data_IF_240516526969
#
_entry.id   IF_240516526969
#
_cell.length_a   1.000
_cell.length_b   1.000
_cell.length_c   1.000
_cell.angle_alpha   90.00
_cell.angle_beta   90.00
_cell.angle_gamma   90.00
#
_symmetry.space_group_name_H-M   'P 1'
#
loop_
_entity.id
_entity.type
_entity.pdbx_description
1 polymer ?
#
# COMPACT_ATOMS: atom_id res chain seq x y z
N UNK A 1 -16.45 -10.06 26.43
CA UNK A 1 -15.51 -9.19 26.21
C UNK A 1 -14.58 -9.80 25.18
N UNK A 2 -14.80 -10.98 24.83
CA UNK A 2 -13.94 -11.22 24.08
C UNK A 2 -14.57 -11.19 22.13
N UNK A 3 -15.95 -11.35 22.41
CA UNK A 3 -16.71 -11.36 21.14
C UNK A 3 -16.49 -10.18 20.27
N UNK A 4 -17.46 -8.76 21.17
CA UNK A 4 -16.90 -7.56 20.77
C UNK A 4 -15.55 -6.99 19.42
N UNK A 5 -14.14 -7.60 20.42
CA UNK A 5 -13.32 -7.81 19.67
C UNK A 5 -12.84 -8.74 18.48
N UNK A 6 -13.34 -9.35 18.46
CA UNK A 6 -13.07 -10.75 17.24
C UNK A 6 -14.15 -9.97 16.02
N UNK A 7 -15.66 -9.34 16.37
CA UNK A 7 -16.47 -8.78 15.29
C UNK A 7 -16.14 -7.25 15.23
N UNK A 8 -15.66 -6.75 15.95
CA UNK A 8 -14.32 -5.34 15.13
C UNK A 8 -13.61 -5.64 14.53
N UNK A 9 -12.77 -6.81 14.66
CA UNK A 9 -11.24 -7.10 14.12
C UNK A 9 -11.91 -7.89 12.29
N UNK A 10 -13.08 -8.74 12.16
CA UNK A 10 -13.96 -9.21 11.36
C UNK A 10 -14.26 -8.14 10.25
N UNK A 11 -15.18 -7.00 10.76
CA UNK A 11 -15.70 -5.85 10.02
C UNK A 11 -14.56 -5.52 9.20
N UNK A 12 -13.11 -4.95 10.45
CA UNK A 12 -12.45 -3.80 9.40
C UNK A 12 -11.40 -5.03 8.41
N UNK A 13 -11.65 -6.24 8.69
CA UNK A 13 -10.94 -7.18 7.24
C UNK A 13 -11.59 -7.13 6.54
N UNK A 14 -13.07 -7.41 6.77
CA UNK A 14 -14.13 -7.36 5.02
C UNK A 14 -14.33 -5.70 4.71
N UNK A 15 -14.13 -4.90 5.65
CA UNK A 15 -14.01 -3.33 5.12
C UNK A 15 -13.03 -3.26 4.15
N UNK A 16 -11.67 -3.43 4.62
CA UNK A 16 -10.84 -3.38 3.75
C UNK A 16 -10.60 -4.14 2.64
N UNK A 17 -10.81 -5.30 2.77
CA UNK A 17 -10.89 -6.14 1.69
C UNK A 17 -11.66 -5.46 0.39
N UNK A 18 -13.27 -4.92 0.70
CA UNK A 18 -13.39 -4.40 0.07
C UNK A 18 -12.95 -3.61 -0.80
N UNK A 19 -12.45 -2.46 -0.23
CA UNK A 19 -11.89 -0.97 -0.59
C UNK A 19 -10.54 -1.64 -1.51
N UNK A 20 -9.46 -2.43 -0.83
CA UNK A 20 -8.46 -2.91 -1.22
C UNK A 20 -9.06 -4.17 -2.84
N UNK A 21 -10.06 -4.64 -2.86
CA UNK A 21 -10.68 -5.10 -3.98
C UNK A 21 -11.23 -3.97 -5.77
N UNK A 22 -11.81 -3.02 -4.89
CA UNK A 22 -12.49 -2.09 -5.69
C UNK A 22 -10.81 -1.48 -6.38
N UNK A 23 -10.14 -0.76 -5.54
CA UNK A 23 -8.54 -0.41 -5.73
C UNK A 23 -7.94 -1.39 -7.08
N UNK A 24 -7.50 -2.64 -6.48
CA UNK A 24 -7.64 -3.62 -7.38
C UNK A 24 -8.13 -3.79 -8.69
N UNK A 25 -9.16 -3.46 -9.07
CA UNK A 25 -10.04 -3.47 -10.27
C UNK A 25 -9.50 -1.87 -11.04
N UNK A 26 -9.53 -0.54 -10.61
CA UNK A 26 -9.07 0.56 -11.08
C UNK A 26 -7.36 0.11 -11.51
N UNK A 27 -6.64 -0.30 -10.66
CA UNK A 27 -4.94 -0.70 -11.06
C UNK A 27 -4.66 -1.51 -12.22
N UNK A 28 -5.95 -2.87 -11.77
CA UNK A 28 -5.97 -3.67 -13.63
C UNK A 28 -6.35 -2.74 -14.54
N UNK A 29 -7.13 -2.22 -14.63
CA UNK A 29 -7.71 -0.71 -15.52
C UNK A 29 -6.24 -0.21 -16.22
N UNK A 30 -5.40 0.19 -15.07
CA UNK A 30 -4.17 1.09 -15.30
C UNK A 30 -3.40 0.67 -16.20
N UNK A 31 -3.43 -1.28 -15.69
CA UNK A 31 -1.66 -2.30 -16.07
C UNK A 31 -2.38 -2.79 -17.18
N UNK A 32 -3.69 -2.71 -17.68
CA UNK A 32 -4.62 -3.69 -18.95
C UNK A 32 -4.09 -5.24 -18.31
N UNK A 33 -4.34 -5.71 -17.11
CA UNK A 33 -3.69 -6.82 -16.58
C UNK A 33 -5.02 -7.28 -15.45
N UNK A 34 -5.52 -8.47 -15.11
CA UNK A 34 -5.51 -8.98 -14.02
C UNK A 34 -4.91 -8.51 -12.72
N UNK A 35 -5.27 -8.01 -11.94
CA UNK A 35 -4.55 -7.62 -10.51
C UNK A 35 -5.25 -7.79 -9.24
N UNK A 36 -5.06 -9.07 -8.30
CA UNK A 36 -5.91 -9.27 -7.54
C UNK A 36 -5.20 -8.48 -5.98
N UNK A 37 -5.67 -8.00 -4.92
CA UNK A 37 -5.31 -7.54 -3.52
C UNK A 37 -6.00 -8.49 -2.44
N UNK A 38 -5.09 -8.82 -1.91
CA UNK A 38 -6.28 -9.06 -0.70
C UNK A 38 -5.78 -8.21 0.83
N UNK A 39 -6.11 -8.10 1.70
CA UNK A 39 -5.98 -7.64 3.13
C UNK A 39 -5.80 -9.51 3.99
N UNK A 40 -4.50 -10.19 4.09
CA UNK A 40 -4.64 -11.25 4.81
C UNK A 40 -4.23 -10.85 5.98
N UNK A 41 -4.39 -9.76 6.63
CA UNK A 41 -4.27 -9.78 8.25
C UNK A 41 -4.39 -8.37 8.63
N UNK A 42 -5.41 -7.52 9.79
CA UNK A 42 -5.53 -6.44 10.34
C UNK A 42 -5.10 -6.63 11.57
N UNK A 43 -4.04 -5.63 12.31
CA UNK A 43 -3.77 -5.65 13.44
C UNK A 43 -3.64 -4.39 14.23
N UNK A 44 -4.24 -3.89 15.46
CA UNK A 44 -4.31 -2.75 16.04
C UNK A 44 -3.00 -2.66 17.09
N UNK A 45 -2.41 -1.86 17.12
CA UNK A 45 -0.66 -1.73 17.78
C UNK A 45 -1.11 -0.49 18.69
N UNK A 46 -0.62 -0.74 19.78
CA UNK A 46 -0.79 0.87 20.69
C UNK A 46 0.46 1.21 20.35
N UNK A 47 0.87 2.68 20.17
CA UNK A 47 2.03 3.06 19.96
C UNK A 47 2.52 3.60 21.37
N UNK A 48 1.72 3.90 22.30
CA UNK A 48 2.06 4.58 23.78
C UNK A 48 2.48 3.42 24.63
N UNK A 49 2.33 2.11 24.67
CA UNK A 49 3.21 1.23 25.67
C UNK A 49 4.63 0.51 24.85
N UNK A 50 5.26 0.72 25.76
CA UNK A 50 7.02 0.15 25.55
C UNK A 50 7.41 -0.41 24.10
N UNK A 51 7.90 -0.08 22.99
CA UNK A 51 8.71 -0.59 21.90
C UNK A 51 7.85 -1.24 21.29
N UNK A 52 6.48 -1.33 20.45
CA UNK A 52 5.83 -1.46 19.51
C UNK A 52 7.35 -1.61 18.69
N UNK A 53 7.72 -2.78 18.28
CA UNK A 53 8.56 -2.19 17.57
C UNK A 53 8.18 -2.21 15.89
N UNK A 54 8.13 -1.60 15.45
CA UNK A 54 7.54 -1.19 13.92
C UNK A 54 8.02 -1.73 12.68
N UNK A 55 9.27 -2.04 13.30
CA UNK A 55 10.42 -3.16 12.92
C UNK A 55 10.12 -4.64 12.31
N UNK A 56 9.14 -4.98 13.31
CA UNK A 56 8.62 -6.42 13.15
C UNK A 56 6.98 -6.01 12.41
N UNK A 57 6.47 -5.18 11.96
CA UNK A 57 5.67 -5.06 10.55
C UNK A 57 6.22 -4.17 9.71
N UNK A 58 6.74 -3.69 9.81
CA UNK A 58 7.67 -3.52 8.19
C UNK A 58 8.04 -4.98 7.55
N UNK A 59 8.24 -4.48 6.30
CA UNK A 59 9.17 -5.79 5.25
C UNK A 59 10.67 -6.16 5.61
N UNK A 60 10.85 -6.38 7.06
CA UNK A 60 11.99 -5.96 7.42
C UNK A 60 13.57 -6.69 6.47
N UNK A 61 13.23 -7.40 6.11
CA UNK A 61 14.16 -8.03 4.95
C UNK A 61 14.46 -7.59 3.64
N UNK A 62 14.04 -5.99 3.62
CA UNK A 62 14.19 -5.27 2.53
C UNK A 62 15.56 -4.15 3.02
N UNK A 63 17.01 -4.72 2.51
CA UNK A 63 17.96 -4.08 2.53
C UNK A 63 18.20 -2.76 1.75
N UNK A 64 17.11 -2.30 1.53
CA UNK A 64 16.80 -1.21 0.39
C UNK A 64 15.59 -0.12 0.52
N UNK A 65 15.72 0.50 -0.53
CA UNK A 65 14.60 1.89 -0.28
C UNK A 65 13.00 1.97 0.09
N UNK A 66 12.92 2.48 0.94
CA UNK A 66 11.29 1.90 0.81
C UNK A 66 10.65 3.10 0.28
N UNK A 67 9.26 3.08 -0.10
CA UNK A 67 8.66 4.21 -1.14
C UNK A 67 7.49 3.98 0.03
N UNK A 68 7.11 5.62 0.50
CA UNK A 68 6.06 5.91 1.47
C UNK A 68 5.49 6.73 0.70
N UNK A 69 3.73 6.35 0.26
CA UNK A 69 2.88 6.71 -0.15
C UNK A 69 1.85 7.84 1.47
N UNK A 70 1.45 9.30 1.69
CA UNK A 70 0.73 9.16 2.58
C UNK A 70 -0.43 9.90 2.51
N UNK A 71 -1.28 9.72 2.78
CA UNK A 71 -2.38 10.61 3.03
C UNK A 71 -2.78 11.50 4.34
N UNK A 72 -3.44 12.44 4.61
CA UNK A 72 -4.23 12.75 6.17
C UNK A 72 -5.51 13.59 5.61
N UNK A 73 -5.90 12.39 6.76
CA UNK A 73 -7.59 13.02 6.53
C UNK A 73 -7.81 14.43 8.24
N UNK A 74 -8.42 15.16 7.78
CA UNK A 74 -8.91 16.12 9.06
C UNK A 74 -10.57 16.53 9.47
N UNK A 75 -11.91 15.58 8.98
CA UNK A 75 -13.00 16.01 8.96
C UNK A 75 -13.50 15.06 10.01
N UNK A 76 -14.48 14.19 9.56
CA UNK A 76 -14.84 13.37 10.64
C UNK A 76 -14.28 12.67 11.57
N UNK A 77 -13.07 12.25 10.98
CA UNK A 77 -11.83 11.61 11.49
C UNK A 77 -10.79 12.35 11.12
N UNK A 78 -9.43 12.63 12.04
CA UNK A 78 -8.22 12.94 11.83
C UNK A 78 -7.16 11.94 12.37
N UNK A 79 -6.54 11.78 11.33
CA UNK A 79 -5.54 11.13 11.22
C UNK A 79 -4.74 10.93 9.90
N UNK A 80 -3.85 9.57 9.53
CA UNK A 80 -2.90 9.66 8.65
C UNK A 80 -2.86 8.03 8.05
N UNK A 81 -2.85 7.83 6.77
CA UNK A 81 -2.87 6.47 6.25
C UNK A 81 -1.42 6.47 5.46
N UNK A 82 -1.03 5.95 5.66
CA UNK A 82 0.22 5.39 5.00
C UNK A 82 0.43 4.20 4.36
N UNK A 83 0.68 3.67 2.93
CA UNK A 83 0.64 3.15 2.24
C UNK A 83 2.31 2.84 1.80
N UNK A 84 3.42 1.63 2.03
CA UNK A 84 4.38 1.47 1.96
C UNK A 84 4.58 0.14 1.27
N UNK A 85 5.64 0.42 0.62
CA UNK A 85 5.96 -0.42 -0.45
C UNK A 85 7.69 -0.64 -0.80
N UNK A 86 8.11 -1.57 -1.07
CA UNK A 86 9.70 -1.78 -1.48
C UNK A 86 10.13 -1.03 -2.67
N UNK A 87 11.03 -0.07 -2.84
CA UNK A 87 11.43 0.42 -4.38
C UNK A 87 11.34 -0.49 -5.39
N UNK A 88 11.80 -1.56 -5.17
CA UNK A 88 12.19 -2.62 -6.35
C UNK A 88 10.58 -3.24 -7.00
N UNK A 89 9.60 -3.53 -6.04
CA UNK A 89 8.31 -3.86 -6.34
C UNK A 89 8.03 -3.00 -6.84
N UNK A 90 7.52 -1.46 -6.21
CA UNK A 90 7.24 -0.38 -6.98
C UNK A 90 7.79 -0.16 -8.61
N UNK A 91 8.90 0.37 -8.59
CA UNK A 91 9.65 0.22 -10.14
C UNK A 91 9.07 -1.01 -11.19
N UNK A 92 8.58 -2.54 -10.57
CA UNK A 92 8.38 -3.01 -11.30
C UNK A 92 6.81 -2.98 -11.80
N UNK A 93 5.98 -2.40 -10.70
CA UNK A 93 5.01 -1.82 -10.90
C UNK A 93 4.73 -0.86 -11.93
N UNK A 94 5.66 0.11 -11.83
CA UNK A 94 5.66 1.61 -13.34
C UNK A 94 5.74 1.03 -14.10
N UNK A 95 6.85 0.28 -14.48
CA UNK A 95 7.27 -0.98 -15.91
C UNK A 95 5.94 -1.24 -16.24
N UNK A 96 5.26 -1.95 -15.51
CA UNK A 96 3.70 -2.49 -16.49
C UNK A 96 3.06 -1.36 -16.41
N UNK A 97 2.63 -0.05 -16.13
CA UNK A 97 1.96 1.25 -16.37
C UNK A 97 2.23 1.41 -17.69
N UNK A 98 3.74 1.65 -17.79
CA UNK A 98 3.83 2.21 -19.65
C UNK A 98 4.51 1.64 -20.25
N UNK A 99 4.06 -0.06 -20.36
CA UNK A 99 3.97 -1.00 -20.88
C UNK A 99 5.71 -1.06 -21.71
N UNK A 100 6.43 -0.41 -20.58
CA UNK A 100 8.29 -0.48 -20.91
C UNK A 100 8.15 -1.85 -21.32
N UNK A 101 9.27 -2.21 -21.77
CA UNK A 101 9.90 -3.73 -21.90
C UNK A 101 10.68 -3.80 -21.07
N UNK A 102 10.73 -4.87 -19.99
CA UNK A 102 11.83 -5.36 -18.60
C UNK A 102 13.38 -5.48 -19.43
N UNK A 103 13.40 -3.94 -20.13
CA UNK A 103 15.14 -4.55 -20.02
C UNK A 103 15.64 -4.67 -18.85
N UNK A 104 16.07 -5.81 -18.63
CA UNK A 104 16.96 -6.31 -17.20
C UNK A 104 18.33 -5.61 -17.08
N UNK A 105 18.38 -3.81 -18.19
CA UNK A 105 20.27 -3.44 -17.73
C UNK A 105 19.40 -2.24 -17.48
N UNK A 106 19.21 -1.11 -16.62
CA UNK A 106 19.38 -0.26 -16.35
C UNK A 106 19.42 -0.13 -14.44
N UNK A 107 20.68 0.13 -14.70
CA UNK A 107 21.16 0.28 -13.08
C UNK A 107 20.92 1.56 -12.59
N UNK A 108 19.80 2.10 -12.34
CA UNK A 108 19.23 3.54 -12.55
C UNK A 108 17.93 3.40 -11.34
N UNK A 109 18.46 3.07 -10.14
CA UNK A 109 17.66 3.30 -8.85
C UNK A 109 16.61 4.23 -8.75
N UNK A 110 17.17 5.42 -9.71
CA UNK A 110 16.88 6.60 -9.73
C UNK A 110 15.39 6.23 -9.91
N UNK A 111 14.07 7.43 -9.48
CA UNK A 111 12.75 7.51 -10.54
C UNK A 111 12.38 9.02 -10.59
N UNK A 112 11.76 9.22 -11.89
CA UNK A 112 11.79 9.87 -12.87
C UNK A 112 10.27 11.44 -12.05
N UNK A 113 9.99 12.41 -12.13
CA UNK A 113 9.27 13.01 -11.60
C UNK A 113 7.64 11.90 -12.69
N UNK A 114 7.91 11.42 -13.74
CA UNK A 114 6.50 10.86 -14.03
C UNK A 114 6.74 9.36 -13.48
N UNK A 115 7.45 9.19 -12.62
CA UNK A 115 7.13 7.65 -12.10
C UNK A 115 6.80 8.15 -10.78
N UNK A 116 6.92 9.53 -9.80
CA UNK A 116 6.81 9.92 -8.68
C UNK A 116 4.56 10.28 -9.49
N UNK A 117 4.56 10.57 -10.28
CA UNK A 117 3.21 10.88 -10.95
C UNK A 117 2.22 9.79 -10.70
N UNK A 118 3.19 8.89 -11.28
CA UNK A 118 2.35 7.33 -11.32
C UNK A 118 1.89 6.66 -9.73
N UNK A 119 3.00 6.95 -9.34
CA UNK A 119 2.88 6.69 -7.66
C UNK A 119 2.13 6.86 -7.22
N UNK A 120 1.92 8.78 -7.19
CA UNK A 120 0.89 9.30 -6.34
C UNK A 120 -0.65 8.75 -6.74
N UNK A 121 -0.63 8.55 -8.13
CA UNK A 121 -1.87 7.93 -8.81
C UNK A 121 -2.17 6.65 -8.00
N UNK A 122 -1.13 5.76 -7.69
CA UNK A 122 -1.61 4.56 -7.03
C UNK A 122 -1.88 4.88 -5.65
N UNK A 123 -1.16 5.52 -5.24
CA UNK A 123 -1.18 5.85 -3.58
C UNK A 123 -3.00 6.80 -3.25
N UNK A 124 -3.35 7.35 -4.18
CA UNK A 124 -4.44 8.13 -4.29
C UNK A 124 -5.86 6.74 -4.93
N UNK A 125 -5.34 5.83 -5.65
CA UNK A 125 -6.43 4.62 -5.84
C UNK A 125 -6.64 3.90 -4.36
N UNK A 126 -5.31 3.10 -4.10
CA UNK A 126 -5.00 2.47 -2.38
C UNK A 126 -5.60 2.79 -1.64
N UNK A 127 -5.80 4.46 -1.38
CA UNK A 127 -5.78 5.10 0.08
C UNK A 127 -7.02 6.09 -0.33
N UNK A 128 -7.10 6.09 -1.32
CA UNK A 128 -9.07 7.12 -1.00
C UNK A 128 -10.07 6.17 -1.40
N UNK A 129 -10.00 5.18 -1.35
CA UNK A 129 -11.09 3.82 -1.43
C UNK A 129 -11.31 3.11 0.10
N UNK A 130 -10.30 3.49 0.26
CA UNK A 130 -9.94 2.68 2.27
C UNK A 130 -10.29 4.43 3.25
#
# INVERSE_FOLDING_TARGET
MGEDRALKFDILNELFNISVGQAASLLSEMINRTLMLNVPSVQIIDTQGNHADMNAFLPMDVDGTLMVSSICFENKLTGKANLIFPAEKMRRFINLCINEVIVDEINDSSFSDIDFDIIREIGNIVLWEV
#
